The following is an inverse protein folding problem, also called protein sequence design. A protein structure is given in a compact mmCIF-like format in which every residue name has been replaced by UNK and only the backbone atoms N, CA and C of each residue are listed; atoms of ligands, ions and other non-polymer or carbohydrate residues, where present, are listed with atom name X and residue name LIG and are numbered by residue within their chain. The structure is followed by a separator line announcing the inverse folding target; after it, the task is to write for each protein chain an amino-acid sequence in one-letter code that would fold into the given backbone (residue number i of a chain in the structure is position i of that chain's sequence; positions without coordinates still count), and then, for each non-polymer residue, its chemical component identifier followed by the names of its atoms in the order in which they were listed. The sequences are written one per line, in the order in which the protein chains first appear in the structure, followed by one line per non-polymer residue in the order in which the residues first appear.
data_IF_093729974727
#
_entry.id   IF_093729974727
#
_cell.length_a   1.000
_cell.length_b   1.000
_cell.length_c   1.000
_cell.angle_alpha   90.00
_cell.angle_beta   90.00
_cell.angle_gamma   90.00
#
_symmetry.space_group_name_H-M   'P 1'
#
loop_
_entity.id
_entity.type
_entity.pdbx_description
1 polymer ?
#
# COMPACT_ATOMS: atom_id res chain seq x y z
N UNK A 1 -13.24 17.19 -2.73
CA UNK A 1 -13.78 15.76 -1.94
C UNK A 1 -12.09 15.69 -1.36
N UNK A 2 -12.63 15.07 0.32
CA UNK A 2 -11.86 14.98 1.03
C UNK A 2 -11.05 13.24 0.80
N UNK A 3 -9.91 13.10 0.48
CA UNK A 3 -9.11 12.20 0.20
C UNK A 3 -9.47 11.22 1.81
N UNK A 4 -9.92 10.28 1.79
CA UNK A 4 -10.31 9.52 2.71
C UNK A 4 -8.74 8.73 3.38
N UNK A 5 -8.71 8.70 4.77
CA UNK A 5 -7.66 8.41 5.50
C UNK A 5 -7.17 6.76 4.93
N UNK A 6 -5.52 6.11 4.83
CA UNK A 6 -6.07 4.91 4.32
C UNK A 6 -5.55 3.76 5.52
N UNK A 7 -5.90 4.27 6.37
CA UNK A 7 -6.77 3.09 7.75
C UNK A 7 -7.40 3.92 8.66
N UNK A 8 -8.09 3.12 9.52
CA UNK A 8 -9.59 4.01 9.93
C UNK A 8 -9.52 2.54 11.50
N UNK A 9 -9.66 3.19 12.72
CA UNK A 9 -9.61 2.17 13.71
C UNK A 9 -10.58 0.93 13.81
N UNK A 10 -10.59 0.11 13.51
CA UNK A 10 -11.06 -1.46 13.82
C UNK A 10 -11.41 -1.87 15.30
N UNK A 11 -12.52 -2.51 15.90
CA UNK A 11 -12.78 -2.67 16.94
C UNK A 11 -11.83 -4.39 16.81
N UNK A 12 -11.48 -4.33 18.10
CA UNK A 12 -11.36 -5.84 18.29
C UNK A 12 -12.41 -7.24 18.03
N UNK A 13 -11.86 -8.15 17.62
CA UNK A 13 -12.82 -9.80 18.05
C UNK A 13 -13.11 -10.11 19.27
N UNK A 14 -14.13 -10.20 19.31
CA UNK A 14 -14.37 -10.82 21.02
C UNK A 14 -13.94 -12.11 20.68
N UNK A 15 -13.75 -12.65 22.28
CA UNK A 15 -13.35 -14.14 22.42
C UNK A 15 -14.39 -14.99 22.49
N UNK A 16 -14.56 -16.22 21.72
CA UNK A 16 -15.43 -17.12 22.01
C UNK A 16 -15.52 -17.67 22.95
N UNK A 17 -16.90 -18.68 23.22
CA UNK A 17 -16.75 -18.93 24.95
C UNK A 17 -15.45 -19.72 25.10
N UNK A 18 -15.26 -20.58 23.84
CA UNK A 18 -14.12 -21.58 24.63
C UNK A 18 -12.73 -21.04 24.58
N UNK A 19 -12.34 -19.89 23.49
CA UNK A 19 -11.02 -19.42 23.50
C UNK A 19 -10.91 -18.40 24.95
N UNK A 20 -12.12 -17.70 25.54
CA UNK A 20 -12.34 -17.08 27.06
C UNK A 20 -11.99 -18.04 28.21
N UNK A 21 -12.35 -19.39 28.02
CA UNK A 21 -12.12 -20.83 28.95
C UNK A 21 -10.35 -20.89 28.96
N UNK A 22 -9.68 -21.10 27.93
CA UNK A 22 -8.41 -21.08 27.22
C UNK A 22 -7.68 -20.09 27.34
N UNK A 23 -8.19 -19.05 27.60
CA UNK A 23 -7.31 -18.21 27.91
C UNK A 23 -6.32 -17.42 26.57
N UNK A 24 -7.17 -17.74 25.07
CA UNK A 24 -6.54 -17.61 24.13
C UNK A 24 -7.42 -16.26 23.53
N UNK A 25 -6.54 -15.49 23.00
CA UNK A 25 -6.79 -14.30 21.66
C UNK A 25 -7.17 -14.84 20.29
N UNK A 26 -7.52 -14.05 19.49
CA UNK A 26 -8.20 -14.40 18.06
C UNK A 26 -6.85 -14.08 17.55
N UNK A 27 -6.10 -14.70 16.49
CA UNK A 27 -4.98 -14.51 15.91
C UNK A 27 -5.02 -12.82 15.52
N UNK A 28 -6.69 -13.16 14.45
CA UNK A 28 -6.97 -11.76 13.35
C UNK A 28 -6.92 -10.66 14.41
N UNK A 29 -7.10 -10.60 15.77
CA UNK A 29 -6.63 -9.35 16.39
C UNK A 29 -5.14 -8.70 16.60
N UNK A 30 -4.40 -9.68 15.76
CA UNK A 30 -3.27 -9.25 16.00
C UNK A 30 -3.18 -7.92 14.24
N UNK A 31 -3.69 -8.55 13.42
CA UNK A 31 -3.81 -7.49 12.32
C UNK A 31 -4.43 -6.54 12.40
N UNK A 32 -5.87 -6.62 13.33
CA UNK A 32 -6.46 -5.31 13.48
C UNK A 32 -5.56 -4.27 14.85
N UNK A 33 -5.00 -4.64 15.20
CA UNK A 33 -4.02 -3.90 16.61
C UNK A 33 -3.18 -3.33 15.30
N UNK A 34 -2.18 -4.05 14.51
CA UNK A 34 -1.55 -3.44 13.30
C UNK A 34 -2.26 -2.22 12.87
N UNK A 35 -3.51 -2.44 12.16
CA UNK A 35 -4.49 -1.71 11.68
C UNK A 35 -4.38 -0.48 12.70
N UNK A 36 -4.77 -0.53 13.79
CA UNK A 36 -5.18 0.21 14.49
C UNK A 36 -3.87 1.54 14.76
N UNK A 37 -2.39 0.95 15.09
CA UNK A 37 -1.69 1.26 15.42
C UNK A 37 -1.35 2.22 14.25
N UNK A 38 -1.41 1.96 13.24
CA UNK A 38 -1.17 3.22 11.65
C UNK A 38 -2.44 4.09 11.47
N UNK A 39 -3.33 3.25 12.11
CA UNK A 39 -5.07 4.89 11.90
C UNK A 39 -4.24 5.27 13.17
N UNK A 40 -3.97 5.48 14.42
CA UNK A 40 -3.79 6.23 15.01
C UNK A 40 -2.84 6.81 15.84
N UNK A 41 -1.49 6.58 14.91
CA UNK A 41 0.01 6.90 15.45
C UNK A 41 0.46 7.37 14.29
N UNK A 42 1.08 8.81 14.34
CA UNK A 42 1.77 9.36 13.18
C UNK A 42 2.74 8.65 12.33
N UNK A 43 3.04 8.28 11.44
CA UNK A 43 3.99 7.05 10.45
C UNK A 43 5.64 7.03 11.09
N UNK A 44 6.12 8.89 11.07
CA UNK A 44 7.03 8.97 11.80
C UNK A 44 7.41 7.87 13.30
N UNK A 45 6.41 8.08 14.09
CA UNK A 45 6.58 7.59 15.28
C UNK A 45 7.01 6.24 15.32
N UNK A 46 6.19 5.17 14.23
CA UNK A 46 6.24 4.06 14.36
C UNK A 46 7.54 3.49 13.83
N UNK A 47 8.03 2.33 14.77
CA UNK A 47 8.73 1.26 14.32
C UNK A 47 8.79 0.19 14.23
N UNK A 48 9.21 -0.44 14.11
CA UNK A 48 9.24 -2.34 13.81
C UNK A 48 9.32 -2.46 14.99
N UNK A 49 9.94 -2.52 16.50
CA UNK A 49 9.42 -2.56 17.43
C UNK A 49 7.62 -2.68 17.96
N UNK A 50 7.29 -1.83 17.70
CA UNK A 50 6.24 -1.99 17.69
C UNK A 50 5.17 -3.05 17.09
N UNK A 51 5.17 -2.90 16.22
CA UNK A 51 4.75 -4.25 15.41
C UNK A 51 5.08 -5.75 15.98
N UNK A 52 6.35 -6.04 16.12
CA UNK A 52 6.89 -6.97 17.08
C UNK A 52 6.19 -7.27 18.61
N UNK A 53 6.16 -6.28 18.98
CA UNK A 53 5.21 -6.23 20.55
C UNK A 53 4.09 -6.54 20.25
N UNK A 54 2.80 -6.13 19.55
CA UNK A 54 2.04 -6.87 18.93
C UNK A 54 1.98 -8.25 18.57
N UNK A 55 2.87 -9.08 17.49
CA UNK A 55 3.03 -10.37 17.59
C UNK A 55 3.44 -11.08 19.06
N UNK A 56 4.51 -10.37 19.90
CA UNK A 56 4.40 -10.86 21.24
C UNK A 56 2.81 -11.06 22.00
N UNK A 57 2.29 -10.13 22.17
CA UNK A 57 1.19 -10.16 22.79
C UNK A 57 0.02 -11.16 22.43
N UNK A 58 -0.20 -11.41 20.97
CA UNK A 58 -1.32 -12.58 20.22
C UNK A 58 -0.22 -13.37 20.11
N UNK A 59 1.42 -13.92 20.70
CA UNK A 59 1.76 -14.61 20.67
C UNK A 59 2.24 -15.31 19.02
N UNK A 60 1.98 -14.55 17.99
CA UNK A 60 2.45 -14.62 16.67
C UNK A 60 3.68 -14.36 16.09
N UNK A 61 4.22 -14.90 15.30
CA UNK A 61 4.91 -14.06 14.16
C UNK A 61 4.08 -13.33 13.39
N UNK A 62 3.84 -12.20 13.10
CA UNK A 62 2.82 -11.57 12.36
C UNK A 62 3.64 -12.03 10.89
N UNK A 63 4.39 -11.29 10.35
CA UNK A 63 5.24 -11.14 9.35
C UNK A 63 4.94 -12.63 8.52
N UNK A 64 5.48 -14.20 9.41
CA UNK A 64 5.32 -15.50 8.70
C UNK A 64 4.01 -15.33 8.74
N UNK A 65 2.91 -15.21 9.73
CA UNK A 65 1.39 -15.32 10.09
C UNK A 65 0.25 -14.87 8.71
N UNK A 66 0.65 -13.80 8.62
CA UNK A 66 0.05 -12.26 7.75
C UNK A 66 0.77 -11.70 7.00
N UNK A 67 1.76 -12.57 5.90
CA UNK A 67 2.51 -11.80 5.12
C UNK A 67 1.56 -10.62 3.72
N UNK A 68 0.31 -11.54 3.83
CA UNK A 68 -0.57 -10.89 2.61
C UNK A 68 -1.21 -9.26 3.24
N UNK A 69 -1.57 -9.37 4.41
CA UNK A 69 -2.23 -8.25 5.51
C UNK A 69 -1.28 -7.08 5.54
N UNK A 70 0.22 -7.24 5.59
CA UNK A 70 1.25 -6.80 5.58
C UNK A 70 1.37 -5.96 4.38
N UNK A 71 1.48 -6.67 3.06
CA UNK A 71 1.34 -6.10 1.85
C UNK A 71 0.06 -5.21 1.58
N UNK A 72 -0.89 -5.89 2.25
CA UNK A 72 -2.32 -4.82 1.98
C UNK A 72 -2.19 -3.60 2.67
N UNK A 73 -1.54 -3.63 3.86
CA UNK A 73 -1.36 -1.81 4.50
C UNK A 73 -0.20 -1.62 3.65
N UNK A 74 0.33 -1.82 3.46
CA UNK A 74 1.40 -1.09 1.71
C UNK A 74 1.00 -0.72 0.91
N UNK A 75 -0.13 -1.71 0.34
CA UNK A 75 -0.59 -0.85 -1.12
C UNK A 75 -2.00 -0.38 -0.47
N UNK A 76 -2.61 0.29 0.69
CA UNK A 76 -3.54 0.65 1.10
C UNK A 76 -3.09 2.06 1.36
N UNK A 77 -1.83 2.38 1.71
CA UNK A 77 -0.59 3.67 2.27
C UNK A 77 -0.55 4.02 0.25
N UNK A 78 -0.09 3.13 -0.24
CA UNK A 78 0.56 3.76 -1.52
C UNK A 78 -0.85 4.39 -2.24
N UNK A 79 -1.62 3.59 -2.35
CA UNK A 79 -3.25 4.18 -3.20
C UNK A 79 -3.60 5.43 -2.13
N UNK A 80 -3.71 5.68 -1.15
CA UNK A 80 -3.46 7.04 -0.49
C UNK A 80 -2.74 8.00 -1.19
N UNK A 81 -1.54 7.79 -0.67
CA UNK A 81 -0.39 8.55 -1.62
C UNK A 81 -0.81 9.21 -2.81
N UNK A 82 -1.40 8.02 -3.50
CA UNK A 82 -1.43 8.10 -5.59
C UNK A 82 -2.73 9.26 -5.27
N UNK A 83 -3.69 9.13 -4.73
CA UNK A 83 -4.70 9.76 -4.69
C UNK A 83 -4.38 11.17 -4.12
N UNK A 84 -3.99 11.35 -3.13
CA UNK A 84 -3.62 12.80 -2.36
C UNK A 84 -2.75 13.77 -3.55
N UNK A 85 -1.67 12.64 -4.16
CA UNK A 85 -0.68 13.68 -4.40
C UNK A 85 -0.98 12.98 -6.12
N UNK A 86 -1.26 13.69 -7.26
CA UNK A 86 -1.71 14.01 -8.16
C UNK A 86 -0.48 13.84 -9.36
N UNK A 87 0.45 14.28 -8.75
CA UNK A 87 1.57 14.15 -9.19
C UNK A 87 2.95 13.40 -8.73
N UNK A 88 2.88 12.15 -8.45
CA UNK A 88 3.96 11.47 -7.97
C UNK A 88 4.51 11.22 -6.32
N UNK A 89 4.93 10.67 -6.28
CA UNK A 89 5.69 10.42 -5.06
C UNK A 89 7.09 9.67 -4.66
N UNK A 90 8.15 10.52 -6.01
CA UNK A 90 9.49 10.41 -5.65
C UNK A 90 10.03 10.70 -4.40
N UNK A 91 10.41 9.96 -3.82
CA UNK A 91 11.20 10.46 -2.31
C UNK A 91 9.95 10.34 -1.29
N UNK A 92 9.05 9.48 -1.28
CA UNK A 92 8.34 9.36 0.05
C UNK A 92 8.70 8.97 0.63
N UNK A 93 9.49 9.12 1.80
CA UNK A 93 10.33 8.67 3.05
C UNK A 93 9.43 7.84 3.73
N UNK A 94 8.12 8.02 3.88
CA UNK A 94 6.94 7.74 4.76
C UNK A 94 6.56 5.93 3.88
N UNK A 95 6.84 6.38 2.82
CA UNK A 95 6.64 4.28 1.81
C UNK A 95 7.78 3.56 2.34
N UNK A 96 9.12 4.26 2.54
CA UNK A 96 10.17 3.71 2.64
C UNK A 96 10.18 2.88 4.17
N UNK A 97 9.91 4.06 5.27
CA UNK A 97 9.81 3.85 6.39
C UNK A 97 8.82 2.76 6.47
N UNK A 98 7.55 2.81 6.04
CA UNK A 98 6.22 2.08 6.23
C UNK A 98 6.59 0.03 5.66
N UNK A 99 7.40 0.43 4.43
CA UNK A 99 8.48 -1.49 4.24
C UNK A 99 9.10 -1.38 5.45
N UNK A 100 9.83 -0.51 5.73
CA UNK A 100 10.78 -1.35 6.90
C UNK A 100 10.08 -1.91 8.08
N UNK A 101 8.94 -1.03 8.74
CA UNK A 101 7.94 -1.03 9.81
C UNK A 101 7.36 -2.58 9.08
N UNK A 102 6.91 -2.99 8.47
CA UNK A 102 6.05 -3.88 7.83
C UNK A 102 6.80 -5.05 7.45
N UNK A 103 8.56 -4.83 7.44
CA UNK A 103 9.21 -5.85 7.27
C UNK A 103 9.15 -6.51 6.16
N UNK A 104 8.57 -5.53 4.54
CA UNK A 104 8.08 -6.48 3.09
C UNK A 104 9.82 -5.95 2.52
N UNK A 105 9.85 -6.98 1.94
CA UNK A 105 11.06 -7.29 1.14
C UNK A 105 11.33 -6.41 0.19
N UNK A 106 12.50 -6.10 -0.80
CA UNK A 106 12.10 -4.88 -1.81
C UNK A 106 11.54 -5.93 -2.95
N UNK A 107 11.69 -6.66 -2.87
CA UNK A 107 10.96 -7.30 -4.33
C UNK A 107 9.74 -7.10 -3.96
N UNK A 108 8.96 -7.76 -3.07
CA UNK A 108 7.50 -8.14 -2.77
C UNK A 108 7.04 -6.29 -2.86
N UNK A 109 7.79 -5.08 -2.73
CA UNK A 109 7.91 -3.51 -2.60
C UNK A 109 7.25 -3.19 -4.17
N UNK A 110 8.24 -3.99 -5.12
CA UNK A 110 8.71 -3.56 -6.45
C UNK A 110 7.06 -4.10 -6.57
N UNK A 111 6.72 -5.60 -6.64
CA UNK A 111 5.78 -5.79 -6.90
C UNK A 111 4.31 -5.21 -6.51
N UNK A 112 4.30 -4.44 -5.36
CA UNK A 112 3.27 -3.78 -5.46
C UNK A 112 3.40 -2.19 -5.90
N UNK A 113 4.27 -1.64 -6.19
CA UNK A 113 3.89 -0.54 -6.71
C UNK A 113 3.48 -0.93 -8.04
N UNK A 114 4.18 -1.87 -8.80
CA UNK A 114 3.81 -2.58 -10.41
C UNK A 114 2.09 -2.55 -10.61
N UNK A 115 1.29 -3.67 -9.47
CA UNK A 115 0.50 -3.83 -8.94
C UNK A 115 -0.10 -3.11 -9.02
N UNK A 116 0.13 -1.84 -8.07
CA UNK A 116 -1.00 -0.95 -7.61
C UNK A 116 -0.87 0.52 -8.61
N UNK A 117 0.24 0.29 -9.06
CA UNK A 117 0.90 1.90 -9.99
C UNK A 117 0.44 1.53 -11.50
N UNK A 118 0.16 0.21 -12.40
CA UNK A 118 -0.46 0.12 -13.22
C UNK A 118 -1.77 0.27 -13.22
N UNK A 119 -2.75 0.39 -12.42
CA UNK A 119 -3.69 1.11 -12.15
C UNK A 119 -4.08 2.13 -12.21
N UNK A 120 -3.25 2.95 -11.69
CA UNK A 120 -3.09 4.83 -11.54
C UNK A 120 -2.55 4.96 -13.27
N UNK A 121 -1.62 4.65 -13.79
CA UNK A 121 -1.33 4.39 -15.10
C UNK A 121 -2.30 4.68 -15.89
N UNK A 122 -2.86 3.58 -15.89
CA UNK A 122 -3.97 3.20 -17.01
C UNK A 122 -4.83 3.87 -17.33
N UNK A 123 -5.33 4.69 -15.50
CA UNK A 123 -6.20 5.59 -15.54
C UNK A 123 -6.34 6.31 -16.06
N UNK A 124 -4.42 7.18 -15.95
CA UNK A 124 -4.34 8.21 -16.20
C UNK A 124 -4.03 8.16 -18.06
N UNK A 125 -3.61 7.09 -18.27
CA UNK A 125 -3.72 7.30 -20.02
C UNK A 125 -4.82 6.91 -20.90
N UNK A 126 -5.57 6.49 -20.16
CA UNK A 126 -7.05 6.32 -21.01
C UNK A 126 -7.37 7.70 -20.72
N UNK A 127 -7.08 8.70 -19.77
CA UNK A 127 -7.50 10.10 -19.70
C UNK A 127 -7.12 10.95 -20.82
N UNK A 128 -5.69 10.64 -20.98
CA UNK A 128 -4.90 11.58 -22.26
C UNK A 128 -5.34 11.44 -23.51
N UNK A 129 -5.74 10.15 -23.76
CA UNK A 129 -6.04 9.20 -25.35
C UNK A 129 -8.14 9.71 -25.66
N UNK A 130 -8.36 10.14 -25.07
CA UNK A 130 -10.07 10.58 -24.60
C UNK A 130 -9.89 11.65 -26.25
N UNK A 131 -9.00 12.19 -26.41
CA UNK A 131 -9.70 13.24 -27.43
C UNK A 131 -8.38 12.81 -28.60
N UNK A 132 -8.54 11.39 -28.57
CA UNK A 132 -7.56 10.90 -30.21
C UNK A 132 -6.52 11.60 -30.78
N UNK A 133 -5.87 12.35 -29.79
CA UNK A 133 -4.32 12.99 -29.83
C UNK A 133 -3.83 12.68 -29.01
N UNK A 134 -2.44 11.87 -28.69
CA UNK A 134 -1.41 11.73 -27.73
C UNK A 134 -0.28 12.38 -28.17
N UNK A 135 0.02 13.47 -27.90
CA UNK A 135 0.99 14.92 -27.83
C UNK A 135 2.21 14.37 -27.79
N UNK A 136 3.28 14.86 -28.18
CA UNK A 136 4.58 14.79 -27.49
C UNK A 136 4.87 15.08 -25.71
N UNK A 137 3.94 15.95 -25.73
CA UNK A 137 3.47 17.00 -24.56
C UNK A 137 2.85 15.52 -23.08
N UNK A 138 2.10 15.03 -23.81
CA UNK A 138 1.42 14.10 -23.22
C UNK A 138 1.97 12.69 -23.09
N UNK A 139 3.03 12.22 -23.63
CA UNK A 139 4.27 11.32 -23.83
C UNK A 139 5.08 11.64 -22.84
N UNK A 140 5.84 13.02 -22.60
CA UNK A 140 6.45 13.07 -21.90
C UNK A 140 6.14 13.52 -20.41
N UNK A 141 4.43 13.63 -20.11
CA UNK A 141 3.84 13.82 -18.79
C UNK A 141 3.75 12.25 -18.61
N UNK A 142 3.19 11.69 -19.33
CA UNK A 142 2.57 10.44 -19.28
C UNK A 142 4.27 9.40 -18.40
N UNK A 143 5.48 9.26 -19.72
CA UNK A 143 6.99 8.71 -18.88
C UNK A 143 7.71 9.19 -17.47
N UNK A 144 7.22 10.62 -17.33
CA UNK A 144 7.09 11.35 -15.91
C UNK A 144 6.43 10.51 -14.88
N UNK A 145 5.24 10.45 -15.28
CA UNK A 145 4.16 9.67 -14.70
C UNK A 145 4.55 8.26 -14.12
N UNK A 146 5.00 7.30 -15.28
CA UNK A 146 5.33 6.21 -15.07
C UNK A 146 7.03 5.77 -13.76
N UNK A 147 8.02 6.75 -14.21
CA UNK A 147 9.05 6.69 -12.97
C UNK A 147 8.55 7.18 -12.02
N UNK A 148 7.50 8.63 -11.79
CA UNK A 148 6.66 8.09 -10.54
C UNK A 148 6.18 7.36 -10.04
N UNK A 149 5.68 6.47 -10.47
CA UNK A 149 5.08 5.50 -10.01
C UNK A 149 6.01 4.15 -9.82
N UNK A 150 7.56 4.05 -10.35
CA UNK A 150 8.54 3.52 -10.03
C UNK A 150 7.72 2.04 -11.50
N UNK A 151 7.39 2.15 -11.84
CA UNK A 151 6.64 1.29 -13.00
C UNK A 151 7.70 1.13 -14.27
N UNK A 152 8.35 -0.16 -14.16
CA UNK A 152 9.13 -0.69 -15.51
C UNK A 152 8.59 -0.30 -16.45
N UNK A 153 9.55 -0.21 -17.58
CA UNK A 153 9.08 0.46 -18.94
C UNK A 153 8.29 -0.80 -19.84
N UNK A 154 8.95 -1.68 -20.07
CA UNK A 154 8.11 -3.45 -19.85
C UNK A 154 6.36 -2.90 -20.02
N UNK A 155 5.55 -2.55 -18.72
CA UNK A 155 4.48 -2.62 -18.03
C UNK A 155 3.78 -1.54 -18.91
N UNK A 156 4.61 -0.21 -19.14
CA UNK A 156 3.97 1.28 -19.47
C UNK A 156 4.06 0.85 -21.33
N UNK A 157 4.87 0.55 -21.94
CA UNK A 157 4.84 -0.04 -23.12
C UNK A 157 3.69 -0.73 -23.72
N UNK A 158 3.24 -2.01 -22.64
CA UNK A 158 2.42 -2.74 -22.95
C UNK A 158 1.29 -2.41 -22.86
N UNK A 159 0.70 -1.28 -21.93
CA UNK A 159 -0.29 -0.63 -21.74
C UNK A 159 -0.32 0.69 -22.93
N UNK A 160 0.08 1.35 -23.08
CA UNK A 160 0.52 2.21 -24.28
C UNK A 160 -0.51 1.64 -25.42
N UNK A 161 0.58 0.33 -25.84
CA UNK A 161 0.30 -0.56 -27.32
C UNK A 161 -1.29 -0.82 -27.22
N UNK A 162 -1.89 -1.19 -26.11
CA UNK A 162 -3.33 -1.56 -25.79
C UNK A 162 -4.33 -0.56 -26.36
N UNK A 163 -3.66 0.94 -25.69
CA UNK A 163 -4.74 1.83 -26.29
C UNK A 163 -4.17 2.42 -27.45
N UNK A 164 -3.26 2.00 -28.39
CA UNK A 164 -3.05 2.54 -29.21
C UNK A 164 -2.08 3.69 -29.56
N UNK A 165 -1.49 4.11 -28.45
CA UNK A 165 -0.43 4.89 -28.53
C UNK A 165 1.45 4.82 -28.09
#
# INVERSE_FOLDING_TARGET
MTTQPPYQIVPLVNKSFLQSLFKQQPDENAIIAVNNLLATTPMEQINRAMILKIGVEYKVDINKMFPLNMQEFYAAYLNFILRKHQVGYEDDNSLQHLQGILGLSNEKVQELHERVGRIWYEKALKKCVKNGVFSHGEEKAMANYARNLRLPEKITSTLRAEVGV
#
